data_IF_418161754163
#
_entry.id   IF_418161754163
#
_cell.length_a   1.000
_cell.length_b   1.000
_cell.length_c   1.000
_cell.angle_alpha   90.00
_cell.angle_beta   90.00
_cell.angle_gamma   90.00
#
_symmetry.space_group_name_H-M   'P 1'
#
loop_
_entity.id
_entity.type
_entity.pdbx_description
1 polymer ?
#
# COMPACT_ATOMS: atom_id res chain seq x y z
N UNK A 1 18.72 -2.65 -20.47
CA UNK A 1 17.40 -2.53 -21.83
C UNK A 1 16.19 -2.31 -20.81
N UNK A 2 15.42 -1.60 -21.01
CA UNK A 2 14.48 -0.85 -20.27
C UNK A 2 13.38 -2.09 -20.56
N UNK A 3 12.54 -2.33 -21.44
CA UNK A 3 12.25 -3.20 -21.46
C UNK A 3 12.18 -4.91 -20.98
N UNK A 4 13.71 -5.11 -20.87
CA UNK A 4 14.08 -6.69 -20.13
C UNK A 4 13.72 -5.99 -18.49
N UNK A 5 14.00 -4.75 -18.53
CA UNK A 5 13.46 -4.35 -16.79
C UNK A 5 12.32 -4.44 -16.10
N UNK A 6 11.51 -4.13 -17.39
CA UNK A 6 10.31 -3.97 -17.10
C UNK A 6 9.51 -5.23 -17.22
N UNK A 7 10.07 -6.72 -17.82
CA UNK A 7 10.05 -8.47 -17.52
C UNK A 7 10.51 -8.42 -16.26
N UNK A 8 11.18 -7.88 -15.94
CA UNK A 8 11.71 -8.82 -14.61
C UNK A 8 10.72 -8.20 -13.24
N UNK A 9 10.38 -6.47 -13.41
CA UNK A 9 9.26 -6.65 -12.40
C UNK A 9 8.18 -7.26 -12.32
N UNK A 10 7.92 -7.65 -13.42
CA UNK A 10 6.23 -8.03 -13.91
C UNK A 10 6.77 -9.56 -13.24
N UNK A 11 7.66 -10.53 -13.44
CA UNK A 11 8.09 -11.39 -12.72
C UNK A 11 8.08 -11.79 -11.30
N UNK A 12 9.00 -9.91 -10.43
CA UNK A 12 8.89 -10.21 -9.43
C UNK A 12 7.80 -10.31 -8.63
N UNK A 13 6.70 -9.42 -9.39
CA UNK A 13 4.76 -8.94 -8.99
C UNK A 13 4.22 -10.62 -9.07
N UNK A 14 4.47 -11.30 -9.66
CA UNK A 14 4.10 -12.71 -9.45
C UNK A 14 4.12 -13.39 -8.46
N UNK A 15 5.45 -13.25 -7.15
CA UNK A 15 5.58 -14.14 -6.88
C UNK A 15 4.82 -13.99 -5.38
N UNK A 16 3.81 -12.77 -5.39
CA UNK A 16 3.17 -12.68 -3.90
C UNK A 16 1.70 -12.51 -4.91
N UNK A 17 0.56 -13.20 -4.28
CA UNK A 17 -0.44 -13.41 -4.36
C UNK A 17 -1.34 -12.21 -4.89
N UNK A 18 -1.77 -10.93 -4.19
CA UNK A 18 -1.63 -9.30 -4.17
C UNK A 18 -1.01 -8.82 -5.08
N UNK A 19 -0.29 -8.51 -5.44
CA UNK A 19 0.59 -7.84 -6.33
C UNK A 19 0.56 -8.52 -7.74
N UNK A 20 0.35 -9.80 -7.91
CA UNK A 20 -0.35 -10.39 -9.16
C UNK A 20 -1.47 -10.22 -9.79
N UNK A 21 -2.24 -9.86 -8.56
CA UNK A 21 -3.64 -9.50 -8.99
C UNK A 21 -3.77 -8.06 -9.40
N UNK A 22 -2.92 -7.24 -9.06
CA UNK A 22 -3.08 -5.98 -9.31
C UNK A 22 -2.09 -5.79 -10.75
N UNK A 23 -1.34 -6.49 -11.22
CA UNK A 23 -0.44 -5.78 -11.99
C UNK A 23 -0.90 -5.73 -13.33
N UNK A 24 -2.27 -5.82 -14.20
CA UNK A 24 -2.56 -5.21 -15.03
C UNK A 24 -3.29 -3.80 -14.74
N UNK A 25 -3.16 -3.81 -13.11
CA UNK A 25 -4.19 -2.52 -12.65
C UNK A 25 -3.42 -1.40 -12.15
N UNK A 26 -1.98 -1.80 -12.10
CA UNK A 26 -1.14 -0.81 -11.54
C UNK A 26 -1.45 1.00 -11.93
N UNK A 27 -1.23 1.15 -13.28
CA UNK A 27 -1.20 2.00 -13.95
C UNK A 27 -2.54 2.93 -13.46
N UNK A 28 -3.49 1.97 -13.77
CA UNK A 28 -4.79 2.81 -13.30
C UNK A 28 -5.02 3.00 -11.91
N UNK A 29 -4.81 2.12 -10.91
CA UNK A 29 -4.42 2.41 -9.25
C UNK A 29 -3.39 4.03 -9.26
N UNK A 30 -2.12 4.07 -9.62
CA UNK A 30 -1.71 4.83 -9.42
C UNK A 30 -2.12 6.07 -9.76
N UNK A 31 -3.05 6.32 -11.03
CA UNK A 31 -3.53 7.29 -11.42
C UNK A 31 -4.30 7.71 -10.70
N UNK A 32 -4.89 6.70 -10.51
CA UNK A 32 -6.84 7.19 -9.34
C UNK A 32 -5.61 7.89 -8.67
N UNK A 33 -4.73 7.01 -7.56
CA UNK A 33 -4.26 7.78 -6.07
C UNK A 33 -3.77 9.57 -6.41
N UNK A 34 -3.20 9.57 -7.77
CA UNK A 34 -2.13 10.50 -7.77
C UNK A 34 -3.22 12.14 -8.27
N UNK A 35 -4.47 11.68 -9.32
CA UNK A 35 -5.41 12.88 -9.36
C UNK A 35 -6.33 13.08 -7.97
N UNK A 36 -6.07 12.34 -6.22
CA UNK A 36 -6.85 13.08 -5.77
C UNK A 36 -5.32 13.28 -4.84
N UNK A 37 -4.19 12.57 -4.66
CA UNK A 37 -3.29 13.26 -3.70
C UNK A 37 -2.24 13.97 -4.26
N UNK A 38 -2.14 14.53 -5.56
CA UNK A 38 -1.17 15.11 -6.79
C UNK A 38 -0.19 13.46 -6.16
N UNK A 39 1.10 14.25 -7.35
CA UNK A 39 2.36 13.70 -7.36
C UNK A 39 3.21 13.87 -5.93
N UNK A 40 3.38 12.31 -5.31
CA UNK A 40 4.21 12.26 -3.84
C UNK A 40 5.39 12.60 -4.41
N UNK A 41 6.55 13.01 -3.31
CA UNK A 41 7.32 13.19 -3.09
C UNK A 41 8.08 11.66 -2.28
N UNK A 42 7.29 10.99 -0.90
CA UNK A 42 7.50 10.30 -0.25
C UNK A 42 6.52 9.39 0.04
N UNK A 43 6.28 8.09 -0.31
CA UNK A 43 5.22 6.55 -0.50
C UNK A 43 6.16 5.88 1.45
N UNK A 44 4.72 5.98 1.77
CA UNK A 44 5.20 4.95 2.93
C UNK A 44 3.85 3.25 2.45
N UNK A 45 4.69 2.38 2.88
CA UNK A 45 4.29 1.06 2.08
C UNK A 45 3.87 0.28 3.63
N UNK A 46 3.07 0.13 4.14
CA UNK A 46 2.67 -0.88 5.68
C UNK A 46 1.87 -2.07 5.13
N UNK A 47 2.93 -3.01 5.12
CA UNK A 47 2.78 -4.41 4.38
C UNK A 47 2.80 -4.87 3.34
N UNK A 48 3.82 -3.99 2.72
CA UNK A 48 4.47 -3.51 1.33
C UNK A 48 4.72 -5.20 0.83
N UNK A 49 4.88 -6.16 0.69
CA UNK A 49 5.36 -7.42 0.18
C UNK A 49 5.64 -7.12 -0.87
N UNK A 50 5.60 -7.53 -2.00
CA UNK A 50 6.36 -6.87 -3.19
C UNK A 50 6.26 -5.69 -3.89
N UNK A 51 5.40 -4.97 -3.42
CA UNK A 51 4.87 -3.73 -4.17
C UNK A 51 5.71 -2.84 -4.34
N UNK A 52 6.80 -2.28 -3.63
CA UNK A 52 7.51 -1.93 -4.41
C UNK A 52 8.33 -2.38 -5.69
N UNK A 53 8.31 -3.61 -6.58
CA UNK A 53 8.43 -3.44 -7.94
C UNK A 53 7.56 -3.09 -8.98
N UNK A 54 6.10 -2.61 -8.31
CA UNK A 54 4.67 -2.02 -9.48
C UNK A 54 5.49 -0.21 -9.40
N UNK A 55 6.96 0.39 -8.71
CA UNK A 55 6.99 1.83 -8.76
C UNK A 55 7.19 2.10 -10.19
N UNK A 56 7.44 1.71 -11.35
CA UNK A 56 7.76 1.62 -12.64
C UNK A 56 6.13 2.49 -13.01
N UNK A 57 5.44 1.75 -12.66
CA UNK A 57 4.28 1.84 -13.52
C UNK A 57 3.27 3.55 -12.86
N UNK A 58 4.21 3.79 -11.78
CA UNK A 58 3.72 4.98 -11.16
C UNK A 58 3.95 6.27 -11.89
N UNK A 59 4.80 5.94 -12.91
CA UNK A 59 5.30 7.14 -13.83
C UNK A 59 6.04 8.48 -13.38
N UNK A 60 6.36 8.31 -12.26
CA UNK A 60 7.18 9.51 -11.48
C UNK A 60 8.80 9.09 -11.41
N UNK A 61 9.90 10.82 -11.07
CA UNK A 61 10.49 10.35 -10.75
C UNK A 61 10.81 11.07 -9.75
N UNK A 62 12.18 10.54 -9.01
CA UNK A 62 12.53 11.22 -7.73
C UNK A 62 11.59 10.70 -6.40
N UNK A 63 10.62 9.90 -6.78
CA UNK A 63 10.36 9.40 -4.90
C UNK A 63 10.69 8.97 -4.66
N UNK A 64 10.68 9.00 -3.13
CA UNK A 64 11.25 8.09 -2.36
C UNK A 64 10.27 7.30 -1.74
N UNK A 65 10.53 5.64 -1.25
CA UNK A 65 9.68 4.75 -1.27
C UNK A 65 10.62 4.25 0.01
N UNK A 66 9.36 4.16 1.24
CA UNK A 66 9.78 3.35 2.53
C UNK A 66 8.91 1.95 2.24
N UNK A 67 9.23 1.19 2.34
CA UNK A 67 8.35 -0.51 2.87
C UNK A 67 8.79 -0.76 3.94
N UNK A 68 7.50 -1.44 4.57
CA UNK A 68 7.56 -2.22 6.02
C UNK A 68 6.62 -3.65 5.56
N UNK A 69 7.42 -4.57 5.99
CA UNK A 69 6.39 -5.92 6.09
C UNK A 69 6.97 -6.97 6.91
N UNK A 70 6.38 -8.16 7.80
CA UNK A 70 6.89 -9.02 8.49
C UNK A 70 7.45 -9.95 7.90
N UNK A 71 7.90 -10.37 6.56
CA UNK A 71 8.41 -11.52 6.43
C UNK A 71 10.03 -10.71 5.36
N UNK A 72 10.93 -10.94 6.41
CA UNK A 72 12.19 -10.88 6.42
C UNK A 72 13.04 -10.98 4.61
N UNK A 73 12.39 -11.74 4.24
CA UNK A 73 12.86 -12.27 3.05
C UNK A 73 12.52 -11.66 1.82
N UNK A 74 11.33 -10.76 2.09
CA UNK A 74 10.31 -9.56 0.92
C UNK A 74 11.44 -8.41 1.58
N UNK A 75 11.62 -8.35 2.40
CA UNK A 75 12.12 -6.96 3.21
C UNK A 75 13.77 -6.71 2.55
N UNK A 76 14.63 -7.65 2.50
CA UNK A 76 15.97 -8.08 2.45
C UNK A 76 15.67 -7.57 0.80
N UNK A 77 15.03 -8.41 -0.11
CA UNK A 77 14.70 -8.53 -1.81
C UNK A 77 14.24 -6.70 -2.36
N UNK A 78 13.83 -6.36 -1.13
CA UNK A 78 13.18 -4.97 -1.51
C UNK A 78 14.47 -3.69 -1.35
N UNK A 79 14.93 -3.89 0.12
CA UNK A 79 16.29 -3.20 0.13
C UNK A 79 17.25 -3.10 -0.82
N UNK A 80 17.48 -4.67 -1.47
CA UNK A 80 18.50 -4.68 -2.22
C UNK A 80 17.81 -4.07 -3.95
N UNK A 81 16.90 -4.32 -4.09
CA UNK A 81 16.02 -3.64 -5.26
C UNK A 81 16.39 -2.25 -5.61
N UNK A 82 15.85 -1.55 -4.00
CA UNK A 82 16.11 -0.26 -4.11
C UNK A 82 17.31 0.51 -4.06
N UNK A 83 18.33 -0.12 -3.38
CA UNK A 83 19.24 0.39 -3.75
C UNK A 83 19.99 -0.25 -5.08
N UNK A 84 20.11 -1.21 -5.98
CA UNK A 84 20.55 -1.44 -7.13
C UNK A 84 19.52 -0.72 -8.33
N UNK A 85 18.32 -1.06 -8.33
CA UNK A 85 17.76 -0.34 -9.05
C UNK A 85 16.88 0.95 -9.21
N UNK A 86 16.77 1.11 -8.36
CA UNK A 86 16.13 2.54 -7.92
C UNK A 86 17.01 3.92 -8.43
N UNK A 87 18.03 3.69 -8.41
CA UNK A 87 18.74 5.02 -9.05
C UNK A 87 18.08 5.11 -10.86
N UNK A 88 18.70 4.19 -11.36
CA UNK A 88 18.25 3.29 -13.00
C UNK A 88 17.19 3.90 -13.42
N UNK A 89 16.03 3.71 -12.28
CA UNK A 89 14.07 3.89 -12.86
C UNK A 89 14.05 5.43 -12.10
N UNK A 90 15.29 6.15 -11.35
CA UNK A 90 14.68 7.71 -11.12
C UNK A 90 13.85 7.77 -9.45
N UNK A 91 14.17 6.42 -8.58
CA UNK A 91 13.90 6.50 -7.22
C UNK A 91 14.22 6.07 -6.50
N UNK A 92 14.49 6.41 -5.05
CA UNK A 92 15.30 5.67 -3.69
C UNK A 92 14.69 5.13 -3.11
N UNK A 93 14.90 4.62 -1.66
CA UNK A 93 14.03 4.66 -0.96
C UNK A 93 14.78 3.15 0.08
N UNK A 94 14.12 2.27 0.96
CA UNK A 94 14.49 1.81 2.14
C UNK A 94 13.52 0.59 2.54
N UNK A 95 13.53 -0.33 2.92
CA UNK A 95 12.87 -1.24 3.57
C UNK A 95 12.90 -1.74 5.06
N UNK A 96 12.21 -1.78 6.27
CA UNK A 96 12.58 -2.81 7.67
C UNK A 96 11.20 -3.07 8.17
N UNK A 97 11.78 -4.13 8.68
CA UNK A 97 10.88 -5.21 9.26
C UNK A 97 10.34 -4.94 10.34
N UNK A 98 8.46 -4.90 10.56
CA UNK A 98 8.00 -4.82 11.52
C UNK A 98 6.72 -5.78 11.80
N UNK A 99 6.72 -6.16 12.74
CA UNK A 99 4.93 -7.15 13.20
C UNK A 99 4.64 -6.24 13.64
N UNK A 100 2.73 -6.18 12.76
CA UNK A 100 1.98 -5.50 13.38
C UNK A 100 1.49 -5.65 14.58
N UNK A 101 1.54 -7.01 15.28
CA UNK A 101 1.26 -7.56 16.59
C UNK A 101 2.33 -7.22 17.90
N UNK A 102 4.08 -6.20 17.53
CA UNK A 102 4.69 -5.89 18.61
C UNK A 102 3.85 -4.93 18.93
N UNK A 103 4.31 -4.53 20.08
CA UNK A 103 4.47 -3.15 21.21
C UNK A 103 5.11 -2.33 19.97
N UNK A 104 5.99 -2.75 19.52
CA UNK A 104 6.76 -1.57 18.80
C UNK A 104 6.00 -0.94 17.57
N UNK A 105 5.42 -1.50 17.17
CA UNK A 105 4.78 -1.39 15.67
C UNK A 105 4.27 -0.03 15.12
N UNK A 106 3.72 0.71 16.56
CA UNK A 106 2.98 1.81 16.63
C UNK A 106 3.66 3.23 16.74
N UNK A 107 4.45 2.74 17.42
CA UNK A 107 5.85 4.17 17.50
C UNK A 107 7.24 3.99 16.67
N UNK A 108 6.70 2.57 15.75
CA UNK A 108 7.84 2.75 14.35
C UNK A 108 7.33 2.96 13.07
N UNK A 109 6.10 2.56 13.19
CA UNK A 109 5.66 3.95 11.94
C UNK A 109 5.21 5.14 11.89
N UNK A 110 5.01 5.42 13.56
CA UNK A 110 4.43 7.23 13.80
C UNK A 110 5.74 8.08 13.20
N UNK A 111 6.80 7.43 13.13
CA UNK A 111 8.45 8.01 13.03
C UNK A 111 8.24 8.16 11.17
N UNK A 112 7.83 7.55 10.87
CA UNK A 112 7.90 7.69 9.13
C UNK A 112 7.01 8.92 8.68
N UNK A 113 7.79 10.06 8.72
CA UNK A 113 6.92 10.82 7.65
C UNK A 113 6.30 10.65 6.22
N UNK A 114 5.49 10.93 5.59
CA UNK A 114 5.52 10.62 4.02
C UNK A 114 4.15 11.61 3.70
N UNK A 115 4.51 11.60 2.11
CA UNK A 115 3.23 12.59 1.48
C UNK A 115 1.76 11.80 1.79
N UNK A 116 2.21 10.40 0.55
CA UNK A 116 0.99 9.38 0.80
C UNK A 116 1.76 7.89 1.57
N UNK A 117 0.50 7.05 2.55
CA UNK A 117 0.41 5.97 3.30
C UNK A 117 -0.10 4.93 2.18
N UNK A 118 0.14 3.97 1.99
CA UNK A 118 -0.11 2.55 1.30
C UNK A 118 -0.40 1.59 2.63
N UNK A 119 -1.60 1.03 2.59
CA UNK A 119 -2.26 0.20 3.59
C UNK A 119 -2.90 -0.81 2.48
N UNK A 120 -2.46 -1.44 2.03
CA UNK A 120 -3.22 -2.41 0.83
C UNK A 120 -3.38 -3.59 1.56
N UNK A 121 -4.93 -4.44 1.37
CA UNK A 121 -5.45 -5.35 1.92
C UNK A 121 -4.88 -6.10 3.67
N UNK A 122 -4.81 -4.99 4.44
CA UNK A 122 -3.96 -5.10 5.76
C UNK A 122 -4.66 -4.48 6.74
N UNK A 123 -6.30 -4.24 6.45
CA UNK A 123 -6.76 -3.78 7.88
C UNK A 123 -7.19 -4.90 8.73
N UNK A 124 -8.18 -5.82 7.55
CA UNK A 124 -8.59 -7.44 7.84
C UNK A 124 -7.34 -7.91 8.78
N UNK A 125 -6.15 -8.12 8.77
CA UNK A 125 -5.06 -8.40 9.35
C UNK A 125 -4.39 -7.83 10.76
N UNK A 126 -4.63 -6.61 10.56
CA UNK A 126 -4.44 -5.72 12.01
C UNK A 126 -6.00 -5.83 12.67
N UNK A 127 -7.02 -5.95 12.54
CA UNK A 127 -8.42 -6.35 13.11
C UNK A 127 -8.56 -7.82 13.74
N UNK A 128 -7.76 -8.50 12.98
CA UNK A 128 -7.39 -10.14 13.55
C UNK A 128 -7.84 -10.50 15.52
N UNK A 129 -8.47 -10.91 15.70
CA UNK A 129 -8.94 -11.34 17.00
C UNK A 129 -9.48 -9.96 17.40
N UNK A 130 -9.62 -8.67 16.91
CA UNK A 130 -10.09 -7.55 17.40
C UNK A 130 -11.47 -7.16 16.73
N UNK A 131 -12.43 -6.64 17.91
CA UNK A 131 -13.76 -6.57 17.33
C UNK A 131 -13.81 -4.72 17.42
N UNK A 132 -14.95 -4.54 16.60
CA UNK A 132 -14.92 -3.29 15.86
C UNK A 132 -14.01 -2.20 15.70
N UNK A 133 -12.89 -3.04 14.74
CA UNK A 133 -12.14 -1.90 14.12
C UNK A 133 -11.21 -1.43 14.52
N UNK A 134 -11.27 -1.16 16.08
CA UNK A 134 -10.47 -0.71 16.76
C UNK A 134 -9.03 -0.43 16.84
N UNK A 135 -8.67 -1.24 16.14
CA UNK A 135 -6.95 -1.79 15.40
C UNK A 135 -6.55 -0.65 14.47
N UNK A 136 -7.23 -1.37 13.69
CA UNK A 136 -7.45 -0.38 11.92
C UNK A 136 -7.44 0.57 12.35
N UNK A 137 -8.28 1.43 13.37
CA UNK A 137 -8.39 2.99 13.26
C UNK A 137 -7.04 3.49 14.50
N UNK A 138 -6.80 2.93 14.86
CA UNK A 138 -5.49 3.22 15.99
C UNK A 138 -4.60 3.24 15.17
N UNK A 139 -4.06 2.47 14.16
CA UNK A 139 -3.24 2.37 13.28
C UNK A 139 -2.86 3.19 12.43
N UNK A 140 -3.92 3.76 11.63
CA UNK A 140 -4.50 4.77 11.24
C UNK A 140 -4.36 6.27 11.60
N UNK A 141 -4.74 6.45 12.31
CA UNK A 141 -4.50 7.61 13.50
C UNK A 141 -3.19 7.82 13.83
N UNK A 142 -2.31 7.07 13.78
CA UNK A 142 -1.06 7.02 13.74
C UNK A 142 -0.07 7.35 13.16
N UNK A 143 -0.45 6.61 11.47
CA UNK A 143 0.27 7.33 10.69
C UNK A 143 0.64 8.64 10.27
N UNK A 144 1.76 9.17 9.98
CA UNK A 144 1.91 10.43 9.91
C UNK A 144 2.27 10.54 8.23
N UNK A 145 1.36 10.75 7.62
CA UNK A 145 0.95 10.82 6.30
C UNK A 145 -0.55 12.23 5.70
N UNK A 146 0.10 12.90 5.12
CA UNK A 146 -1.48 13.92 4.45
C UNK A 146 -2.34 12.60 4.13
N UNK A 147 -1.87 12.29 3.18
CA UNK A 147 -2.98 10.91 2.47
C UNK A 147 -2.81 9.93 3.37
N UNK A 148 -3.95 8.48 3.22
CA UNK A 148 -3.74 7.13 3.15
C UNK A 148 -4.62 6.33 2.43
N UNK A 149 -3.97 5.63 1.69
CA UNK A 149 -4.77 4.62 0.42
C UNK A 149 -4.39 3.39 1.16
N UNK A 150 -6.19 3.19 1.35
CA UNK A 150 -6.54 1.72 2.07
C UNK A 150 -7.21 1.16 1.16
N UNK A 151 -6.77 -0.67 0.77
CA UNK A 151 -7.69 -1.11 0.07
C UNK A 151 -8.12 -2.35 0.49
N UNK A 152 -9.10 -3.06 0.21
CA UNK A 152 -10.20 -4.22 0.40
C UNK A 152 -10.07 -4.96 -0.78
N UNK A 153 -10.17 -6.42 -0.60
CA UNK A 153 -10.79 -7.52 -2.01
C UNK A 153 -12.40 -6.59 -2.56
N UNK A 154 -12.49 -7.01 -3.21
CA UNK A 154 -13.53 -6.97 -4.13
C UNK A 154 -14.42 -8.35 -4.15
N UNK A 155 -13.52 -8.99 -3.83
CA UNK A 155 -13.93 -10.99 -4.21
C UNK A 155 -13.26 -11.48 -3.01
N UNK A 156 -14.38 -13.19 -2.70
CA UNK A 156 -14.49 -13.86 -1.71
C UNK A 156 -12.81 -15.01 -1.80
N UNK A 157 -12.53 -15.46 -0.78
CA UNK A 157 -11.28 -16.49 -0.86
C UNK A 157 -11.76 -17.56 -2.48
N UNK A 158 -13.35 -17.50 -2.39
CA UNK A 158 -13.69 -18.69 -3.33
C UNK A 158 -13.75 -17.95 -4.85
N UNK A 159 -13.09 -16.59 -5.15
CA UNK A 159 -12.94 -16.07 -6.07
C UNK A 159 -14.62 -15.53 -6.71
N UNK A 160 -15.36 -15.11 -5.59
CA UNK A 160 -16.86 -15.16 -5.98
C UNK A 160 -17.21 -13.24 -5.76
N UNK A 161 -16.90 -12.34 -6.97
CA UNK A 161 -17.22 -11.40 -6.70
C UNK A 161 -18.33 -10.54 -5.48
N UNK A 162 -17.67 -10.03 -4.70
CA UNK A 162 -19.46 -9.60 -3.61
C UNK A 162 -20.18 -8.31 -3.91
N UNK A 163 -21.45 -8.21 -3.49
CA UNK A 163 -22.24 -7.86 -4.01
C UNK A 163 -22.07 -5.94 -3.40
N UNK A 164 -21.37 -5.99 -2.08
CA UNK A 164 -21.24 -5.18 -1.58
C UNK A 164 -19.87 -4.69 -1.02
N UNK A 165 -18.88 -4.19 -2.02
CA UNK A 165 -17.37 -3.93 -2.26
C UNK A 165 -16.89 -3.24 -1.30
N UNK A 166 -17.94 -2.04 -0.97
CA UNK A 166 -17.55 -1.19 0.02
C UNK A 166 -17.54 -1.17 1.49
N UNK A 167 -16.76 -0.51 2.14
CA UNK A 167 -16.35 -0.91 3.82
C UNK A 167 -17.42 -0.08 4.47
N UNK A 168 -18.74 -0.14 4.43
CA UNK A 168 -19.45 1.12 5.55
C UNK A 168 -19.08 1.46 6.71
N UNK A 169 -18.19 0.51 7.73
CA UNK A 169 -17.46 0.56 8.68
C UNK A 169 -16.20 1.73 8.72
N UNK A 170 -15.80 1.41 7.69
CA UNK A 170 -14.34 2.06 7.57
C UNK A 170 -15.01 3.66 7.05
N UNK A 171 -15.75 3.63 5.90
CA UNK A 171 -16.59 5.27 5.65
C UNK A 171 -17.29 5.87 6.70
N UNK A 172 -17.86 5.26 7.83
CA UNK A 172 -18.25 5.79 9.00
C UNK A 172 -17.71 6.31 9.74
N UNK A 173 -15.98 5.26 9.75
CA UNK A 173 -15.18 5.82 10.76
C UNK A 173 -14.29 7.00 10.15
N UNK A 174 -14.17 6.85 8.90
CA UNK A 174 -13.33 8.21 8.03
C UNK A 174 -14.69 9.59 8.38
N UNK A 175 -15.88 9.31 8.37
CA UNK A 175 -16.72 10.20 8.71
C UNK A 175 -16.29 10.94 10.47
N UNK A 176 -16.80 9.73 11.11
CA UNK A 176 -16.13 10.07 12.83
C UNK A 176 -15.08 10.98 12.72
N UNK A 177 -13.95 10.73 12.19
CA UNK A 177 -12.41 11.47 11.99
C UNK A 177 -12.47 12.64 11.44
N UNK A 178 -13.71 13.24 10.71
CA UNK A 178 -13.55 14.04 9.93
C UNK A 178 -12.17 13.90 8.50
N UNK A 179 -12.03 12.94 8.47
CA UNK A 179 -11.57 12.73 6.92
C UNK A 179 -12.15 12.38 5.87
N UNK A 180 -11.79 12.91 4.95
CA UNK A 180 -12.26 13.26 3.06
C UNK A 180 -11.51 12.00 2.90
N UNK A 181 -13.11 11.13 1.77
CA UNK A 181 -11.62 10.20 0.51
C UNK A 181 -12.26 10.21 -0.71
N UNK A 182 -11.88 9.87 -1.10
CA UNK A 182 -12.27 9.26 -2.89
C UNK A 182 -12.00 7.75 -3.27
N UNK A 183 -12.85 7.34 -3.83
CA UNK A 183 -13.09 5.75 -3.97
C UNK A 183 -13.26 5.24 -5.48
N UNK A 184 -12.45 4.19 -5.48
CA UNK A 184 -12.87 3.73 -6.93
C UNK A 184 -12.59 2.20 -6.91
N UNK A 185 -12.69 1.12 -7.64
CA UNK A 185 -12.63 -0.05 -7.80
C UNK A 185 -11.53 -0.21 -9.46
N UNK A 186 -11.07 -1.33 -8.73
CA UNK A 186 -10.79 -2.30 -10.00
C UNK A 186 -10.85 -3.37 -10.00
N UNK A 187 -9.88 -5.01 -10.70
CA UNK A 187 -11.04 -5.93 -10.96
C UNK A 187 -10.53 -6.74 -10.00
N UNK A 188 -9.97 -6.66 -8.57
CA UNK A 188 -9.87 -7.54 -7.42
C UNK A 188 -10.15 -6.57 -6.42
N UNK A 189 -10.00 -5.15 -6.18
CA UNK A 189 -9.48 -4.66 -5.24
C UNK A 189 -10.83 -3.37 -5.08
N UNK A 190 -10.91 -2.89 -3.86
CA UNK A 190 -11.77 -1.40 -4.26
C UNK A 190 -10.64 -0.33 -3.30
N UNK A 191 -10.49 0.78 -3.48
CA UNK A 191 -9.59 1.87 -3.41
C UNK A 191 -10.53 2.91 -2.45
N UNK A 192 -9.54 3.38 -1.22
CA UNK A 192 -9.77 4.38 -0.49
C UNK A 192 -8.92 5.45 -0.40
N UNK A 193 -9.04 6.72 -1.11
CA UNK A 193 -7.97 7.95 -0.87
C UNK A 193 -8.24 8.70 0.25
N UNK A 194 -7.67 8.69 1.33
CA UNK A 194 -8.06 9.38 2.07
C UNK A 194 -7.16 10.66 2.55
N UNK A 195 -7.70 12.03 3.02
CA UNK A 195 -7.00 12.90 3.21
C UNK A 195 -7.56 13.10 4.85
N UNK A 196 -6.21 12.98 5.49
CA UNK A 196 -6.26 13.34 6.82
C UNK A 196 -6.37 14.70 7.37
#
# INVERSE_FOLDING_TARGET
NKEKLLELHEEMLHLHSSSRERKKDYETIYRNIFSVCGEPKKIFDIGCGMNAFSLPFAGIRGLEYIGCDAVEEDISLIAEYLKNVGKVLGFKGRSFLVNAFDKKFLVDISKVKSDVCFVFKMLDVFDYGVKHHKKSEEILKNINSKFLVVSFPTKTISNKKMSRPRRKWFEVMCDRLNWNFDYFETSNECFYVVKK
#
